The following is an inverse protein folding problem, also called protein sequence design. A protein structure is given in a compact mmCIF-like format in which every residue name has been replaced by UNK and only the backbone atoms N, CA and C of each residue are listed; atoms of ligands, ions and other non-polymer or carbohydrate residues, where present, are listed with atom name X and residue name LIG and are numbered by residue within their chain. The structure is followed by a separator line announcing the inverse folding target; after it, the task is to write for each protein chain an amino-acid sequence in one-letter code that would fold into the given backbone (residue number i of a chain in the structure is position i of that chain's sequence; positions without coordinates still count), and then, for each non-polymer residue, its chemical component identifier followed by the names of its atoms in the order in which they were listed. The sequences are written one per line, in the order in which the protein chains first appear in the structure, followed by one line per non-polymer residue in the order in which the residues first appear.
data_IF_568477262117
#
_entry.id   IF_568477262117
#
_cell.length_a   1.000
_cell.length_b   1.000
_cell.length_c   1.000
_cell.angle_alpha   90.00
_cell.angle_beta   90.00
_cell.angle_gamma   90.00
#
_symmetry.space_group_name_H-M   'P 1'
#
loop_
_entity.id
_entity.type
_entity.pdbx_description
1 polymer ?
#
# COMPACT_ATOMS: atom_id res chain seq x y z
N UNK A 1 4.78 18.47 8.58
CA UNK A 1 5.79 18.17 9.43
C UNK A 1 5.58 16.39 9.06
N UNK A 2 7.04 16.21 7.79
CA UNK A 2 7.24 14.74 7.77
C UNK A 2 7.26 13.65 9.24
N UNK A 3 5.66 13.16 9.29
CA UNK A 3 5.55 12.13 10.36
C UNK A 3 7.03 11.03 10.63
N UNK A 4 6.70 10.70 9.47
CA UNK A 4 7.68 9.10 9.08
C UNK A 4 9.04 9.33 9.15
N UNK A 5 9.73 10.81 9.01
CA UNK A 5 11.07 10.83 8.89
C UNK A 5 11.35 9.92 7.23
N UNK A 6 10.70 10.28 6.36
CA UNK A 6 10.92 9.18 4.82
C UNK A 6 12.27 9.51 4.93
N UNK A 7 12.62 8.81 3.38
CA UNK A 7 14.14 8.87 2.96
C UNK A 7 14.15 10.07 2.39
N UNK A 8 13.10 11.25 1.90
CA UNK A 8 13.70 12.86 2.27
C UNK A 8 14.18 12.92 3.16
N UNK A 9 13.85 13.02 4.29
CA UNK A 9 14.51 13.71 5.16
C UNK A 9 15.89 13.10 5.97
N UNK A 10 16.32 12.26 5.57
CA UNK A 10 17.87 11.40 5.12
C UNK A 10 18.94 12.01 5.10
N UNK A 11 20.11 12.73 5.40
CA UNK A 11 21.10 13.28 5.49
C UNK A 11 21.72 12.79 3.98
N UNK A 12 21.86 11.05 4.07
CA UNK A 12 22.01 10.41 2.80
C UNK A 12 21.31 10.93 1.48
N UNK A 13 20.03 10.66 1.91
CA UNK A 13 19.51 10.87 0.94
C UNK A 13 19.02 12.47 0.24
N UNK A 14 19.54 13.53 0.99
CA UNK A 14 19.48 14.60 0.69
C UNK A 14 21.31 15.11 -0.23
N UNK A 15 22.26 14.01 0.26
CA UNK A 15 23.34 14.23 -0.34
C UNK A 15 23.09 13.23 -1.32
N UNK A 16 22.98 12.61 -1.73
CA UNK A 16 22.21 11.87 -3.23
C UNK A 16 21.48 12.80 -4.04
N UNK A 17 20.77 13.49 -3.36
CA UNK A 17 20.01 14.50 -4.66
C UNK A 17 20.66 15.42 -5.15
N UNK A 18 21.71 16.48 -3.97
CA UNK A 18 22.68 17.35 -4.76
C UNK A 18 23.81 16.35 -5.61
N UNK A 19 23.91 15.66 -5.33
CA UNK A 19 25.11 14.44 -6.28
C UNK A 19 24.18 14.52 -7.61
N UNK A 20 23.26 14.05 -7.68
CA UNK A 20 21.97 14.13 -8.73
C UNK A 20 22.38 15.12 -9.67
N UNK A 21 21.70 16.29 -8.70
CA UNK A 21 21.56 17.52 -8.74
C UNK A 21 23.04 18.46 -9.30
N UNK A 22 23.93 18.05 -9.05
CA UNK A 22 25.63 18.56 -9.13
C UNK A 22 26.09 17.49 -10.56
N UNK A 23 25.73 16.34 -10.58
CA UNK A 23 26.09 15.38 -11.62
C UNK A 23 25.45 15.64 -12.88
N UNK A 24 24.26 15.63 -12.91
CA UNK A 24 23.34 15.43 -14.00
C UNK A 24 23.33 16.72 -14.68
N UNK A 25 23.43 16.87 -16.24
CA UNK A 25 23.38 17.95 -16.85
C UNK A 25 22.34 19.19 -16.72
N UNK A 26 22.34 20.26 -16.52
CA UNK A 26 21.15 21.10 -16.22
C UNK A 26 20.93 22.29 -17.97
N UNK A 27 20.02 21.46 -18.54
CA UNK A 27 19.85 22.77 -19.92
C UNK A 27 19.59 21.97 -21.05
N UNK A 28 19.83 22.53 -22.20
CA UNK A 28 19.80 22.25 -23.60
C UNK A 28 20.30 20.58 -24.11
N UNK A 29 19.81 20.05 -24.76
CA UNK A 29 20.63 18.55 -25.13
C UNK A 29 22.46 18.43 -24.90
N UNK A 30 22.84 19.74 -25.82
CA UNK A 30 24.36 19.79 -25.81
C UNK A 30 25.19 19.61 -24.18
N UNK A 31 24.57 19.54 -23.28
CA UNK A 31 24.99 19.49 -21.86
C UNK A 31 25.12 18.46 -21.74
N UNK A 32 24.62 16.82 -22.83
CA UNK A 32 24.24 15.42 -22.10
C UNK A 32 25.41 14.69 -22.76
N UNK A 33 26.10 14.03 -21.79
CA UNK A 33 27.32 13.35 -22.73
C UNK A 33 26.87 12.53 -24.09
N UNK A 34 27.54 12.24 -24.91
CA UNK A 34 27.82 12.37 -26.55
C UNK A 34 27.35 10.54 -26.50
N UNK A 35 27.73 10.02 -24.95
CA UNK A 35 27.31 8.67 -24.86
C UNK A 35 26.04 8.08 -24.34
N UNK A 36 25.30 9.50 -23.78
CA UNK A 36 24.06 8.68 -23.54
C UNK A 36 23.16 9.11 -24.71
N UNK A 37 23.70 9.83 -25.55
CA UNK A 37 22.84 9.58 -27.39
C UNK A 37 23.11 8.65 -28.24
N UNK A 38 23.90 7.95 -27.82
CA UNK A 38 24.65 6.55 -28.53
C UNK A 38 23.81 5.68 -27.69
N UNK A 39 23.28 5.28 -26.94
CA UNK A 39 22.62 4.61 -25.80
C UNK A 39 22.07 3.56 -26.85
N UNK A 40 21.50 2.65 -26.82
CA UNK A 40 20.80 1.41 -27.22
C UNK A 40 19.85 1.16 -26.99
N UNK A 41 19.73 0.94 -25.65
CA UNK A 41 18.99 0.75 -24.86
C UNK A 41 18.51 1.64 -23.59
N UNK A 42 17.41 1.40 -23.26
CA UNK A 42 17.09 1.97 -22.04
C UNK A 42 17.70 1.47 -20.64
N UNK A 43 18.66 0.44 -20.97
CA UNK A 43 19.04 0.04 -19.66
C UNK A 43 20.51 0.85 -19.98
N UNK A 44 21.15 1.00 -21.36
CA UNK A 44 22.43 1.69 -21.52
C UNK A 44 22.07 2.95 -21.02
N UNK A 45 20.78 3.68 -21.16
CA UNK A 45 20.84 4.95 -20.57
C UNK A 45 20.81 5.05 -19.16
N UNK A 46 20.22 4.33 -18.40
CA UNK A 46 20.32 3.79 -17.19
C UNK A 46 21.46 3.84 -16.67
N UNK A 47 22.33 3.15 -17.17
CA UNK A 47 23.65 2.68 -16.39
C UNK A 47 24.55 4.25 -17.10
N UNK A 48 24.51 4.49 -18.02
CA UNK A 48 24.81 6.09 -18.39
C UNK A 48 24.72 6.97 -16.97
N UNK A 49 23.55 7.64 -16.93
CA UNK A 49 23.51 7.78 -15.82
C UNK A 49 23.63 7.69 -14.11
N UNK A 50 23.74 6.01 -14.52
CA UNK A 50 24.53 5.76 -12.90
C UNK A 50 25.62 6.08 -12.86
N UNK A 51 26.68 6.08 -13.79
CA UNK A 51 27.63 5.99 -14.05
C UNK A 51 28.16 7.71 -14.11
N UNK A 52 27.36 8.71 -14.24
CA UNK A 52 28.01 9.72 -14.34
C UNK A 52 27.90 10.39 -12.76
N UNK A 53 27.19 9.67 -11.64
CA UNK A 53 27.13 9.54 -10.34
C UNK A 53 28.47 8.83 -9.25
N UNK A 54 28.92 8.29 -10.68
CA UNK A 54 29.96 7.28 -9.81
C UNK A 54 31.49 8.11 -9.98
N UNK A 55 32.07 8.38 -9.00
CA UNK A 55 33.59 8.80 -9.59
C UNK A 55 34.34 7.43 -9.97
N UNK A 56 35.03 7.91 -10.80
CA UNK A 56 36.15 6.86 -11.72
C UNK A 56 37.32 6.39 -10.54
N UNK A 57 37.42 5.42 -10.36
CA UNK A 57 37.98 4.50 -9.24
C UNK A 57 37.54 4.21 -7.86
N UNK A 58 37.02 3.01 -7.88
CA UNK A 58 37.34 2.10 -6.68
C UNK A 58 36.10 1.08 -6.49
N UNK A 59 36.58 -0.11 -6.92
CA UNK A 59 35.39 -1.01 -7.11
C UNK A 59 35.61 -2.01 -6.17
N UNK A 60 35.29 -1.84 -4.64
CA UNK A 60 35.14 -3.23 -3.74
C UNK A 60 33.71 -2.79 -2.32
N UNK A 61 32.87 -1.46 -2.46
CA UNK A 61 32.20 -0.94 -1.49
C UNK A 61 30.71 -0.93 -2.14
N UNK A 62 29.59 -0.82 -1.00
CA UNK A 62 27.91 -0.73 -1.21
C UNK A 62 28.19 0.57 -2.23
N UNK A 63 26.51 0.54 -2.77
CA UNK A 63 26.39 1.69 -3.96
C UNK A 63 26.62 2.70 -3.73
N UNK A 64 25.84 3.27 -2.12
CA UNK A 64 26.26 4.10 -1.42
C UNK A 64 27.45 5.04 -1.06
N UNK A 65 28.59 4.33 -0.87
CA UNK A 65 30.06 4.26 -0.99
C UNK A 65 30.85 4.87 -2.38
N UNK A 66 30.12 3.86 -3.47
CA UNK A 66 30.95 3.61 -4.87
C UNK A 66 30.20 5.03 -5.71
N UNK A 67 29.31 5.98 -4.84
CA UNK A 67 28.51 6.88 -5.13
C UNK A 67 29.09 8.21 -3.98
N UNK A 68 30.30 7.84 -3.37
CA UNK A 68 30.92 8.63 -2.58
C UNK A 68 30.32 9.43 -1.07
N UNK A 69 29.02 8.78 -1.01
CA UNK A 69 28.24 8.91 -0.06
C UNK A 69 28.55 8.23 1.28
N UNK A 70 29.79 8.84 2.19
CA UNK A 70 29.59 8.38 3.23
C UNK A 70 28.48 8.99 4.07
N UNK A 71 28.20 7.65 4.57
CA UNK A 71 27.47 7.72 5.62
C UNK A 71 27.80 7.78 7.27
N UNK A 72 28.31 8.80 7.66
CA UNK A 72 28.35 9.42 8.85
C UNK A 72 27.23 10.00 9.97
N UNK A 73 26.30 9.19 9.52
CA UNK A 73 25.07 8.87 10.30
C UNK A 73 24.61 7.15 10.11
N UNK A 74 24.44 6.83 10.70
CA UNK A 74 23.69 5.47 10.62
C UNK A 74 22.35 5.60 9.30
N UNK A 75 22.47 5.05 8.40
CA UNK A 75 20.97 4.88 7.66
C UNK A 75 19.73 4.79 8.66
N UNK A 76 18.81 5.76 8.42
CA UNK A 76 17.66 5.58 9.46
C UNK A 76 17.23 4.74 9.79
N UNK A 77 17.42 4.49 11.28
CA UNK A 77 16.58 3.42 12.23
C UNK A 77 14.72 3.57 11.78
N UNK A 78 14.91 4.98 11.45
CA UNK A 78 13.22 5.15 10.95
C UNK A 78 12.47 4.08 9.99
N UNK A 79 13.26 3.38 9.21
CA UNK A 79 12.74 2.95 7.88
C UNK A 79 12.72 1.11 8.55
N UNK A 80 13.27 1.02 10.02
CA UNK A 80 12.71 0.04 10.54
C UNK A 80 11.50 0.19 11.57
N UNK A 81 10.66 -1.12 11.83
CA UNK A 81 10.06 -1.58 13.09
C UNK A 81 10.13 -0.77 14.54
N UNK A 82 9.62 -0.24 15.24
CA UNK A 82 10.15 0.31 16.50
C UNK A 82 8.68 0.52 17.07
N UNK A 83 8.96 -0.28 18.39
CA UNK A 83 7.63 -0.12 19.07
C UNK A 83 7.24 1.09 19.85
N UNK A 84 8.61 2.09 20.09
CA UNK A 84 8.64 3.00 20.84
C UNK A 84 7.71 4.32 20.12
N UNK A 85 8.35 3.94 18.57
CA UNK A 85 7.51 4.97 17.43
C UNK A 85 5.84 4.06 17.86
N UNK A 86 5.81 3.01 17.08
CA UNK A 86 4.28 2.18 16.94
C UNK A 86 3.23 2.83 18.74
N UNK A 87 3.65 3.02 19.93
CA UNK A 87 3.33 3.39 20.95
C UNK A 87 3.03 4.92 21.05
N UNK A 88 4.10 5.43 20.49
CA UNK A 88 3.62 6.90 20.26
C UNK A 88 2.25 7.40 19.32
N UNK A 89 2.60 6.60 17.92
CA UNK A 89 1.58 6.72 17.13
C UNK A 89 0.34 6.63 17.42
N UNK A 90 0.19 5.65 18.10
CA UNK A 90 -1.01 4.83 19.35
C UNK A 90 -1.56 6.05 19.81
N UNK A 91 -1.11 6.21 20.87
CA UNK A 91 -1.16 7.50 21.63
C UNK A 91 -1.63 8.80 20.95
N UNK A 92 -1.21 9.35 19.83
CA UNK A 92 -1.57 9.95 18.83
C UNK A 92 -3.44 10.00 18.37
N UNK A 93 -3.41 8.85 17.69
CA UNK A 93 -4.67 7.84 17.24
C UNK A 93 -5.75 7.97 18.44
N UNK A 94 -5.44 7.69 19.78
CA UNK A 94 -6.19 7.82 20.43
C UNK A 94 -6.32 9.46 21.03
N UNK A 95 -5.87 10.35 20.91
CA UNK A 95 -5.99 11.56 20.79
C UNK A 95 -7.53 12.21 19.78
N UNK A 96 -7.14 11.01 18.38
CA UNK A 96 -7.99 12.14 17.20
C UNK A 96 -9.34 10.89 18.06
N UNK A 97 -9.31 9.60 18.27
CA UNK A 97 -10.22 8.86 18.68
C UNK A 97 -11.32 9.57 19.77
N UNK A 98 -10.71 9.90 20.39
CA UNK A 98 -11.31 10.97 21.92
C UNK A 98 -11.77 11.78 21.46
N UNK A 99 -11.38 13.12 20.39
CA UNK A 99 -12.33 14.18 19.35
C UNK A 99 -13.35 12.93 18.41
N UNK A 100 -13.57 12.22 18.49
CA UNK A 100 -14.42 11.72 16.75
C UNK A 100 -13.92 12.04 15.65
N UNK A 101 -12.58 12.22 15.49
CA UNK A 101 -11.95 12.18 13.94
C UNK A 101 -11.84 10.77 13.79
N UNK A 102 -12.48 10.39 12.88
CA UNK A 102 -12.04 8.90 12.70
C UNK A 102 -11.06 8.76 11.93
N UNK A 103 -11.39 9.39 10.61
CA UNK A 103 -10.17 9.02 9.52
C UNK A 103 -9.07 9.24 10.14
N UNK A 104 -8.66 10.50 10.89
CA UNK A 104 -6.90 10.84 11.07
C UNK A 104 -6.32 9.96 12.41
N UNK A 105 -7.74 9.06 13.31
CA UNK A 105 -7.51 7.72 14.01
C UNK A 105 -7.16 6.75 13.40
N UNK A 106 -7.82 6.61 12.61
CA UNK A 106 -7.72 5.53 11.46
C UNK A 106 -6.11 5.54 11.05
N UNK A 107 -5.45 6.73 10.33
CA UNK A 107 -4.44 6.98 9.65
C UNK A 107 -3.13 6.88 10.55
N UNK A 108 -3.31 7.30 12.11
CA UNK A 108 -2.44 7.30 12.89
C UNK A 108 -2.26 5.75 13.78
N UNK A 109 -3.33 4.89 13.30
CA UNK A 109 -3.06 3.76 13.94
C UNK A 109 -2.74 2.24 12.78
N UNK A 110 -2.76 2.74 12.07
CA UNK A 110 -2.05 2.31 10.53
C UNK A 110 -0.86 2.83 10.47
N UNK A 111 0.05 4.00 10.92
CA UNK A 111 0.86 4.29 10.99
C UNK A 111 1.83 3.31 12.27
N UNK A 112 0.99 3.43 13.61
CA UNK A 112 1.36 2.77 14.62
C UNK A 112 1.47 1.21 14.47
N UNK A 113 0.70 0.62 13.33
CA UNK A 113 0.93 -0.96 12.78
C UNK A 113 1.97 -1.12 11.85
N UNK A 114 2.28 -0.11 11.60
CA UNK A 114 3.38 0.11 10.64
C UNK A 114 5.20 0.10 10.74
N UNK A 115 4.73 0.90 11.70
CA UNK A 115 6.34 0.57 13.11
C UNK A 115 6.12 -0.44 13.95
N UNK A 116 5.03 -1.06 14.33
CA UNK A 116 5.31 -1.99 15.31
C UNK A 116 6.12 -3.57 14.95
N UNK A 117 6.65 -3.67 16.21
CA UNK A 117 8.03 -4.59 15.64
C UNK A 117 7.27 -5.74 16.37
N UNK A 118 6.97 -5.78 18.05
CA UNK A 118 6.10 -7.17 18.31
C UNK A 118 4.86 -7.17 18.05
N UNK A 119 4.63 -8.46 18.48
CA UNK A 119 3.21 -8.81 18.50
C UNK A 119 2.30 -8.12 19.72
N UNK A 120 3.04 -8.01 20.42
CA UNK A 120 2.25 -6.97 21.24
C UNK A 120 1.75 -5.74 21.21
N UNK A 121 2.49 -4.70 20.53
CA UNK A 121 2.17 -3.28 19.58
C UNK A 121 1.70 -3.89 18.74
N UNK A 122 1.78 -4.84 17.77
CA UNK A 122 0.91 -5.23 16.62
C UNK A 122 -0.87 -5.31 16.87
N UNK A 123 -0.85 -5.55 17.83
CA UNK A 123 -1.95 -6.21 18.59
C UNK A 123 -3.02 -5.31 19.07
N UNK A 124 -2.06 -5.02 20.03
CA UNK A 124 -2.81 -3.28 20.44
C UNK A 124 -3.07 -2.34 19.09
N UNK A 125 -2.29 -1.99 18.19
CA UNK A 125 -3.10 -1.28 17.19
C UNK A 125 -4.11 -1.94 16.18
N UNK A 126 -3.86 -3.16 16.40
CA UNK A 126 -5.37 -4.13 15.31
C UNK A 126 -6.38 -3.20 16.18
N UNK A 127 -6.42 -3.84 17.77
CA UNK A 127 -7.39 -3.58 18.50
C UNK A 127 -7.98 -2.20 18.42
N UNK A 128 -7.32 -1.54 18.67
CA UNK A 128 -7.58 0.14 18.04
C UNK A 128 -8.19 0.65 16.46
N UNK A 129 -7.79 -0.08 16.30
CA UNK A 129 -8.08 -0.21 14.72
C UNK A 129 -9.52 -0.29 14.14
N UNK A 130 -9.96 -1.44 14.60
CA UNK A 130 -11.27 -2.21 15.10
C UNK A 130 -12.32 -1.32 15.04
N UNK A 131 -11.98 -0.34 16.35
CA UNK A 131 -12.95 0.15 16.93
C UNK A 131 -13.30 1.48 15.90
N UNK A 132 -12.30 1.99 14.90
CA UNK A 132 -12.64 2.80 13.77
C UNK A 132 -13.45 2.38 12.65
N UNK A 133 -12.97 1.02 12.42
CA UNK A 133 -13.50 0.57 11.04
C UNK A 133 -14.91 0.26 12.04
N UNK A 134 -15.21 -0.84 12.63
CA UNK A 134 -16.41 -0.68 13.44
C UNK A 134 -17.37 0.19 13.06
N UNK A 135 -17.11 1.88 13.55
CA UNK A 135 -17.58 3.18 13.44
C UNK A 135 -17.83 3.41 11.82
N UNK A 136 -16.74 3.02 11.37
CA UNK A 136 -17.00 3.11 9.59
C UNK A 136 -17.89 2.18 8.93
N UNK A 137 -18.49 1.24 9.58
CA UNK A 137 -19.46 0.13 8.96
C UNK A 137 -18.44 -0.77 8.38
N UNK A 138 -17.43 -0.51 8.32
CA UNK A 138 -16.72 -1.52 7.51
C UNK A 138 -16.29 -3.00 8.70
N UNK A 139 -17.59 -3.65 8.51
CA UNK A 139 -17.40 -4.67 9.89
C UNK A 139 -16.68 -6.31 9.56
N UNK A 140 -16.57 -6.87 8.39
CA UNK A 140 -15.82 -7.47 7.92
C UNK A 140 -13.96 -6.87 7.89
N UNK A 141 -13.91 -6.13 7.91
CA UNK A 141 -12.45 -5.27 8.12
C UNK A 141 -11.96 -4.94 9.33
N UNK A 142 -13.25 -5.01 10.46
CA UNK A 142 -13.19 -4.89 11.72
C UNK A 142 -13.09 -6.21 12.86
N UNK A 143 -13.80 -7.22 11.95
CA UNK A 143 -13.76 -8.47 12.50
C UNK A 143 -11.91 -9.21 12.15
N UNK A 144 -11.79 -9.19 11.28
CA UNK A 144 -10.48 -9.41 10.32
C UNK A 144 -9.29 -8.27 11.65
N UNK A 145 -9.21 -7.62 11.92
CA UNK A 145 -8.47 -6.86 12.78
C UNK A 145 -8.69 -7.58 13.72
N UNK A 146 -10.23 -7.87 14.69
CA UNK A 146 -9.78 -8.19 16.16
C UNK A 146 -9.34 -9.71 16.15
N UNK A 147 -9.84 -10.30 15.44
CA UNK A 147 -8.79 -11.97 14.88
C UNK A 147 -7.68 -12.15 15.26
N UNK A 148 -7.47 -10.94 14.10
CA UNK A 148 -5.44 -10.73 14.02
C UNK A 148 -5.12 -9.94 15.53
N UNK A 149 -5.42 -9.34 15.93
CA UNK A 149 -4.97 -9.25 17.41
C UNK A 149 -4.71 -9.74 18.43
N UNK A 150 -6.29 -10.87 18.69
CA UNK A 150 -6.30 -11.87 19.49
C UNK A 150 -5.35 -13.06 18.89
N UNK A 151 -4.84 -13.58 17.57
CA UNK A 151 -3.71 -14.28 17.07
C UNK A 151 -2.51 -13.85 17.90
N UNK A 152 -2.77 -13.00 17.77
CA UNK A 152 -1.04 -12.23 18.25
C UNK A 152 -0.72 -11.77 19.73
N UNK A 153 -2.01 -12.45 20.75
CA UNK A 153 -1.81 -12.34 22.28
C UNK A 153 -2.31 -10.88 22.64
N UNK A 154 -3.43 -10.00 22.35
CA UNK A 154 -3.61 -9.09 23.09
C UNK A 154 -3.79 -9.25 24.28
N UNK A 155 -4.02 -8.39 25.14
CA UNK A 155 -4.23 -8.51 27.04
C UNK A 155 -5.12 -9.24 27.23
N UNK A 156 -5.13 -10.09 27.95
CA UNK A 156 -6.69 -11.03 28.52
C UNK A 156 -7.37 -9.79 29.21
N UNK A 157 -6.75 -9.04 29.99
CA UNK A 157 -7.85 -8.28 30.76
C UNK A 157 -8.57 -7.28 29.67
N UNK A 158 -8.46 -7.24 28.48
CA UNK A 158 -9.24 -5.89 27.77
C UNK A 158 -9.95 -7.08 26.24
N UNK A 159 -9.37 -8.37 26.29
CA UNK A 159 -10.06 -8.78 25.23
C UNK A 159 -11.48 -9.62 25.00
N UNK A 160 -12.22 -9.14 26.35
CA UNK A 160 -13.45 -8.98 26.13
C UNK A 160 -14.01 -7.90 25.77
N UNK A 161 -13.60 -6.83 25.14
CA UNK A 161 -14.30 -5.95 24.72
C UNK A 161 -13.98 -6.07 22.90
N UNK A 162 -12.66 -7.00 22.81
CA UNK A 162 -12.57 -7.00 21.44
C UNK A 162 -13.49 -8.38 20.87
N UNK A 163 -13.55 -8.91 21.71
CA UNK A 163 -14.64 -10.57 21.65
C UNK A 163 -16.34 -9.50 21.53
N UNK A 164 -16.84 -8.50 22.23
CA UNK A 164 -18.04 -7.71 21.77
C UNK A 164 -18.25 -6.86 20.62
N UNK A 165 -16.86 -6.94 20.37
CA UNK A 165 -16.95 -5.98 19.15
C UNK A 165 -17.24 -7.35 17.77
N UNK A 166 -16.09 -8.23 18.16
CA UNK A 166 -16.39 -9.21 16.73
C UNK A 166 -17.71 -9.31 17.08
N UNK A 167 -18.50 -10.05 18.20
CA UNK A 167 -19.60 -10.32 18.48
C UNK A 167 -20.55 -9.71 17.25
N UNK A 168 -20.62 -8.34 17.31
CA UNK A 168 -21.28 -6.98 16.52
C UNK A 168 -21.32 -7.01 15.35
N UNK A 169 -19.83 -7.25 14.86
CA UNK A 169 -19.49 -7.15 13.36
C UNK A 169 -19.96 -8.82 12.43
N UNK A 170 -19.84 -9.84 13.52
CA UNK A 170 -20.58 -10.54 12.98
C UNK A 170 -21.86 -10.61 13.07
N UNK A 171 -23.25 -10.50 13.63
CA UNK A 171 -23.69 -9.76 13.81
C UNK A 171 -24.37 -8.96 12.75
N UNK A 172 -24.15 -8.23 12.19
CA UNK A 172 -24.29 -7.41 11.14
C UNK A 172 -23.95 -7.91 9.98
N UNK A 173 -22.79 -8.93 9.56
CA UNK A 173 -22.83 -9.77 8.75
C UNK A 173 -23.41 -11.10 8.09
N UNK A 174 -24.47 -11.00 9.00
CA UNK A 174 -25.77 -12.23 9.26
C UNK A 174 -24.15 -13.45 9.69
N UNK A 175 -23.39 -13.81 10.26
CA UNK A 175 -22.95 -14.67 11.06
C UNK A 175 -23.09 -14.94 12.21
N UNK A 176 -24.20 -15.47 12.45
CA UNK A 176 -24.40 -15.53 14.06
C UNK A 176 -24.33 -16.43 14.63
N UNK A 177 -23.91 -17.78 13.83
CA UNK A 177 -23.17 -18.84 14.77
C UNK A 177 -21.73 -17.96 15.40
N UNK A 178 -20.79 -17.41 14.19
CA UNK A 178 -19.41 -16.99 14.89
C UNK A 178 -19.41 -15.30 15.77
N UNK A 179 -20.89 -14.50 15.80
CA UNK A 179 -21.34 -13.70 16.51
C UNK A 179 -21.47 -14.50 17.93
N UNK A 180 -22.49 -15.56 17.87
CA UNK A 180 -23.03 -16.13 19.10
C UNK A 180 -21.22 -16.52 20.31
N UNK A 181 -20.65 -17.33 19.13
CA UNK A 181 -19.03 -17.74 19.97
C UNK A 181 -18.46 -17.07 20.64
N UNK A 182 -18.09 -15.50 19.93
CA UNK A 182 -17.77 -14.46 20.34
C UNK A 182 -18.58 -13.41 21.98
N UNK A 183 -19.93 -13.84 21.64
CA UNK A 183 -20.60 -12.86 22.80
C UNK A 183 -20.36 -13.75 24.04
N UNK A 184 -20.74 -14.83 23.88
CA UNK A 184 -19.83 -16.22 24.75
C UNK A 184 -18.33 -16.00 25.45
N UNK A 185 -18.10 -15.97 24.52
CA UNK A 185 -16.50 -15.98 25.13
C UNK A 185 -16.14 -14.55 25.61
N UNK A 186 -16.89 -12.96 25.59
CA UNK A 186 -17.08 -12.20 26.01
C UNK A 186 -17.39 -12.15 27.02
N UNK A 187 -18.49 -12.57 27.78
CA UNK A 187 -19.41 -13.00 28.78
C UNK A 187 -18.76 -13.92 30.30
N UNK A 188 -17.38 -14.66 29.53
CA UNK A 188 -16.58 -15.26 30.66
C UNK A 188 -15.68 -14.60 31.29
N UNK A 189 -15.40 -13.57 31.03
CA UNK A 189 -14.54 -12.14 32.30
C UNK A 189 -14.78 -10.71 32.00
N UNK A 190 -15.85 -10.64 31.00
CA UNK A 190 -16.65 -9.24 31.22
C UNK A 190 -17.20 -8.43 32.64
N UNK A 191 -16.50 -7.44 32.62
CA UNK A 191 -16.91 -7.05 34.17
C UNK A 191 -18.09 -5.67 34.02
N UNK A 192 -17.50 -4.95 32.70
CA UNK A 192 -18.46 -3.78 32.00
C UNK A 192 -19.57 -3.93 31.92
N UNK A 193 -20.87 -3.71 33.00
CA UNK A 193 -22.51 -3.75 33.00
C UNK A 193 -23.04 -4.16 31.61
N UNK A 194 -22.47 -2.22 30.68
CA UNK A 194 -22.79 -1.96 29.75
C UNK A 194 -22.58 -2.89 28.53
N UNK A 195 -21.53 -3.16 28.51
CA UNK A 195 -21.10 -4.30 27.42
C UNK A 195 -21.61 -5.57 27.59
N UNK A 196 -22.23 -5.71 28.96
CA UNK A 196 -21.98 -7.14 28.95
C UNK A 196 -23.90 -7.24 29.13
N UNK A 197 -24.65 -6.31 28.79
CA UNK A 197 -25.84 -6.09 28.67
C UNK A 197 -25.93 -6.15 26.97
N UNK A 198 -24.89 -5.67 26.44
CA UNK A 198 -24.50 -5.31 24.56
C UNK A 198 -24.37 -7.10 24.48
N UNK A 199 -23.47 -8.10 25.02
CA UNK A 199 -23.20 -9.19 24.49
C UNK A 199 -24.70 -10.15 25.07
N UNK A 200 -25.14 -10.09 26.18
CA UNK A 200 -26.43 -10.55 26.25
C UNK A 200 -27.81 -10.50 25.01
N UNK A 201 -27.71 -9.18 24.50
CA UNK A 201 -29.03 -8.84 23.73
C UNK A 201 -28.49 -9.03 22.62
N UNK A 202 -26.93 -9.17 21.82
CA UNK A 202 -26.20 -9.76 20.66
C UNK A 202 -26.40 -11.07 20.43
N UNK A 203 -26.26 -12.32 21.52
CA UNK A 203 -26.37 -13.50 21.87
C UNK A 203 -28.24 -13.68 21.83
N UNK A 204 -28.66 -12.96 22.26
CA UNK A 204 -30.57 -12.89 21.68
C UNK A 204 -30.76 -12.70 20.45
N UNK A 205 -30.39 -11.82 19.99
CA UNK A 205 -30.84 -11.60 18.07
C UNK A 205 -30.17 -12.81 17.68
N UNK A 206 -29.00 -13.12 17.78
CA UNK A 206 -28.52 -14.88 16.95
C UNK A 206 -29.22 -15.75 17.12
N UNK A 207 -30.46 -15.91 18.14
CA UNK A 207 -31.00 -17.24 18.77
C UNK A 207 -32.04 -16.70 17.85
N UNK A 208 -32.83 -15.97 17.01
CA UNK A 208 -33.53 -15.58 16.38
C UNK A 208 -33.92 -15.07 15.21
N UNK A 209 -32.47 -14.52 14.55
CA UNK A 209 -32.57 -14.64 13.09
C UNK A 209 -31.14 -15.80 12.85
N UNK A 210 -31.83 -16.50 12.46
CA UNK A 210 -31.50 -18.04 12.21
C UNK A 210 -31.36 -18.10 10.48
N UNK A 211 -31.86 -17.46 9.79
CA UNK A 211 -31.72 -17.01 7.69
C UNK A 211 -31.88 -15.68 7.47
N UNK A 212 -31.06 -15.12 7.45
CA UNK A 212 -30.87 -13.90 6.49
C UNK A 212 -29.92 -13.99 5.74
N UNK A 213 -30.44 -13.51 4.44
CA UNK A 213 -29.52 -13.07 3.37
C UNK A 213 -28.31 -12.39 3.81
N UNK A 214 -26.88 -12.40 3.63
CA UNK A 214 -25.29 -11.99 3.69
C UNK A 214 -25.50 -10.43 3.35
N UNK A 215 -26.30 -9.61 3.64
CA UNK A 215 -26.21 -8.17 3.14
C UNK A 215 -24.77 -7.03 3.39
N UNK A 216 -23.83 -7.66 3.04
CA UNK A 216 -22.91 -7.01 3.42
C UNK A 216 -23.22 -5.39 2.39
N UNK A 217 -22.97 -5.14 3.30
CA UNK A 217 -23.54 -3.29 3.25
C UNK A 217 -22.27 -2.43 2.42
N UNK A 218 -21.30 -2.48 3.06
CA UNK A 218 -20.07 -2.04 2.85
C UNK A 218 -18.36 -2.74 2.30
N UNK A 219 -17.78 -3.31 1.23
CA UNK A 219 -16.53 -3.75 1.10
C UNK A 219 -16.14 -2.16 1.03
N UNK A 220 -14.59 -2.53 1.86
CA UNK A 220 -13.31 -1.47 1.55
C UNK A 220 -13.84 -1.25 -0.38
N UNK A 221 -13.62 -0.19 -1.12
CA UNK A 221 -14.19 0.14 -2.63
C UNK A 221 -12.83 -0.41 -3.24
N UNK A 222 -13.49 -1.48 -3.62
CA UNK A 222 -12.10 -2.35 -4.70
C UNK A 222 -12.79 -1.67 -6.16
N UNK A 223 -12.89 -0.65 -6.41
CA UNK A 223 -12.26 0.02 -7.56
C UNK A 223 -11.78 -1.27 -8.00
N UNK A 224 -12.23 -2.14 -9.07
CA UNK A 224 -11.34 -3.25 -9.94
C UNK A 224 -11.61 -1.51 -10.84
N UNK A 225 -10.25 -1.54 -11.52
CA UNK A 225 -10.15 -0.57 -12.47
C UNK A 225 -10.74 -1.54 -13.73
N UNK A 226 -11.69 -0.99 -14.33
CA UNK A 226 -12.53 -0.98 -15.20
C UNK A 226 -11.72 -1.62 -16.95
N UNK A 227 -10.20 -2.27 -16.19
CA UNK A 227 -9.26 -2.81 -17.27
C UNK A 227 -9.97 -3.86 -17.59
N UNK A 228 -11.00 -5.10 -16.70
CA UNK A 228 -11.30 -6.09 -17.46
C UNK A 228 -13.10 -5.62 -18.68
N UNK A 229 -13.51 -4.31 -18.70
CA UNK A 229 -14.09 -3.81 -19.81
C UNK A 229 -12.93 -3.67 -20.82
N UNK A 230 -11.92 -2.80 -21.17
CA UNK A 230 -11.06 -2.73 -22.48
C UNK A 230 -10.28 -4.01 -22.48
N UNK A 231 -9.71 -4.85 -21.68
CA UNK A 231 -8.84 -5.57 -22.10
C UNK A 231 -9.36 -7.33 -22.97
N UNK A 232 -10.37 -7.31 -22.92
CA UNK A 232 -11.12 -8.28 -23.19
C UNK A 232 -11.13 -7.96 -25.25
N UNK A 233 -10.64 -7.05 -25.23
CA UNK A 233 -9.97 -7.40 -27.14
C UNK A 233 -8.75 -6.75 -27.33
N UNK A 234 -7.61 -7.67 -26.62
CA UNK A 234 -6.75 -7.03 -26.54
C UNK A 234 -5.60 -8.55 -26.70
N UNK A 235 -5.26 -8.63 -27.86
CA UNK A 235 -4.52 -10.03 -27.91
C UNK A 235 -2.99 -9.45 -27.71
N UNK A 236 -2.37 -10.75 -26.66
CA UNK A 236 -1.32 -10.17 -26.71
C UNK A 236 -0.41 -11.61 -27.24
N UNK A 237 0.59 -10.74 -28.64
CA UNK A 237 1.65 -11.68 -29.61
C UNK A 237 2.77 -11.32 -28.91
N UNK A 238 3.54 -12.29 -27.30
CA UNK A 238 5.07 -11.72 -27.05
C UNK A 238 5.48 -13.08 -28.17
N UNK A 239 6.62 -12.40 -28.87
CA UNK A 239 8.07 -12.71 -29.34
C UNK A 239 8.67 -11.91 -29.28
N UNK A 240 9.40 -12.29 -28.02
CA UNK A 240 11.01 -10.92 -27.80
C UNK A 240 11.30 -9.80 -27.72
N UNK A 241 11.30 -9.68 -26.73
CA UNK A 241 11.62 -7.94 -26.69
C UNK A 241 10.25 -6.91 -26.26
N UNK A 242 10.85 -6.42 -25.35
CA UNK A 242 9.77 -5.70 -24.24
C UNK A 242 8.04 -5.12 -25.16
N UNK A 243 7.06 -5.79 -24.34
CA UNK A 243 5.45 -5.82 -24.78
C UNK A 243 5.02 -4.70 -24.83
N UNK A 244 5.36 -3.87 -25.57
CA UNK A 244 3.77 -3.30 -26.22
C UNK A 244 2.68 -3.53 -26.46
N UNK A 245 2.08 -3.65 -25.23
CA UNK A 245 0.44 -4.20 -25.96
C UNK A 245 -0.19 -3.00 -27.08
N UNK A 246 -0.18 -2.94 -28.30
CA UNK A 246 -1.07 -2.34 -29.05
C UNK A 246 -2.49 -3.02 -29.32
N UNK A 247 -3.22 -1.78 -29.13
CA UNK A 247 -5.29 -2.02 -29.13
C UNK A 247 -4.52 -3.07 -30.27
N UNK A 248 -4.54 -4.63 -30.92
CA UNK A 248 -5.20 -5.69 -31.83
C UNK A 248 -6.54 -5.05 -31.57
N UNK A 249 -7.39 -4.39 -32.52
CA UNK A 249 -8.28 -4.33 -33.33
C UNK A 249 -8.57 -5.55 -33.93
N UNK A 250 -9.80 -6.20 -34.15
CA UNK A 250 -10.26 -6.54 -35.22
C UNK A 250 -9.39 -6.48 -36.49
N UNK A 251 -9.15 -5.73 -36.69
CA UNK A 251 -8.13 -4.84 -38.19
C UNK A 251 -6.98 -4.93 -38.38
N UNK A 252 -6.14 -5.51 -37.20
CA UNK A 252 -4.97 -5.24 -37.21
C UNK A 252 -4.53 -4.24 -36.11
N UNK A 253 -2.72 -3.83 -36.20
CA UNK A 253 -2.69 -2.90 -35.28
C UNK A 253 -2.38 -1.51 -35.71
N UNK A 254 -3.72 -0.97 -34.29
CA UNK A 254 -3.97 0.31 -34.92
C UNK A 254 -2.72 1.73 -35.01
N UNK A 255 -1.46 0.97 -34.65
CA UNK A 255 -0.47 2.18 -34.05
C UNK A 255 1.30 1.31 -34.33
N UNK A 256 1.62 1.76 -35.08
CA UNK A 256 3.04 1.68 -35.07
C UNK A 256 4.12 2.15 -34.87
N UNK A 257 5.26 2.19 -34.40
CA UNK A 257 6.22 2.02 -33.84
C UNK A 257 7.30 2.30 -34.54
N UNK A 258 8.39 2.97 -34.83
CA UNK A 258 9.20 3.67 -36.10
C UNK A 258 10.14 4.98 -35.09
N UNK A 259 11.42 4.54 -35.54
CA UNK A 259 12.27 5.35 -35.37
C UNK A 259 12.52 6.59 -36.93
N UNK A 260 12.00 7.93 -36.32
CA UNK A 260 11.72 9.29 -36.55
C UNK A 260 12.60 10.18 -37.12
N UNK A 261 13.88 9.33 -36.70
CA UNK A 261 15.29 10.38 -36.96
C UNK A 261 15.97 10.96 -35.20
N UNK A 262 16.84 11.81 -35.24
CA UNK A 262 17.24 12.62 -34.46
C UNK A 262 16.91 13.48 -33.75
N UNK A 263 15.71 14.17 -34.61
CA UNK A 263 14.42 15.12 -34.42
C UNK A 263 13.92 14.68 -33.40
N UNK A 264 12.95 13.52 -33.55
CA UNK A 264 11.74 13.40 -33.48
C UNK A 264 11.73 12.17 -32.73
N UNK A 265 12.97 11.05 -32.53
CA UNK A 265 13.08 9.77 -32.11
C UNK A 265 11.98 8.73 -32.00
N UNK A 266 11.79 7.77 -31.17
CA UNK A 266 10.74 6.76 -31.02
C UNK A 266 9.59 7.25 -31.22
N UNK A 267 8.70 6.99 -32.77
CA UNK A 267 7.18 7.66 -32.73
C UNK A 267 6.58 6.92 -32.82
N UNK A 268 5.01 7.29 -32.06
CA UNK A 268 4.02 6.31 -32.75
C UNK A 268 3.30 7.14 -33.44
N UNK A 269 2.75 6.44 -34.45
CA UNK A 269 1.87 6.74 -35.62
C UNK A 269 0.75 5.63 -35.75
N UNK A 270 -0.69 6.43 -35.78
CA UNK A 270 -1.70 5.76 -36.22
C UNK A 270 -1.71 4.73 -37.53
N UNK A 271 -1.58 3.72 -37.74
CA UNK A 271 -1.83 3.09 -39.17
C UNK A 271 -3.29 3.26 -39.85
N UNK A 272 -4.46 3.79 -39.54
CA UNK A 272 -5.75 4.03 -39.94
C UNK A 272 -6.74 5.55 -38.86
N UNK A 273 -7.65 5.65 -39.64
CA UNK A 273 -8.02 6.55 -38.93
C UNK A 273 -8.86 6.20 -37.91
N UNK A 274 -8.31 6.97 -36.54
CA UNK A 274 -8.64 6.84 -35.61
C UNK A 274 -10.17 7.85 -35.27
N UNK A 275 -11.68 6.81 -34.39
CA UNK A 275 -12.79 7.19 -33.78
C UNK A 275 -12.18 8.49 -32.40
N UNK A 276 -12.87 9.39 -32.02
CA UNK A 276 -12.92 9.92 -30.82
C UNK A 276 -13.59 8.50 -29.64
N UNK A 277 -12.50 8.24 -28.64
CA UNK A 277 -12.77 7.67 -27.60
C UNK A 277 -11.93 5.96 -27.91
N UNK A 278 -11.81 5.86 -29.13
CA UNK A 278 -10.43 4.88 -29.21
C UNK A 278 -9.59 4.64 -28.33
N UNK A 279 -9.36 3.21 -27.77
CA UNK A 279 -7.90 3.16 -26.93
C UNK A 279 -7.14 2.53 -27.94
N UNK A 280 -5.93 3.30 -28.46
CA UNK A 280 -4.64 3.15 -29.05
C UNK A 280 -3.57 2.64 -28.21
N UNK A 281 -2.99 2.31 -27.54
CA UNK A 281 -2.32 1.96 -26.82
C UNK A 281 -2.73 1.98 -25.61
N UNK A 282 -2.28 0.46 -24.28
CA UNK A 282 -2.68 0.22 -23.33
C UNK A 282 -0.63 0.07 -22.98
N UNK A 283 -0.74 0.82 -21.82
CA UNK A 283 0.99 0.06 -21.43
C UNK A 283 1.13 0.19 -19.63
N UNK A 284 2.38 -1.03 -19.01
CA UNK A 284 2.32 -1.59 -18.08
C UNK A 284 3.30 -0.65 -18.05
N UNK A 285 3.25 0.16 -16.54
CA UNK A 285 4.81 0.69 -16.34
C UNK A 285 6.02 0.02 -16.04
N UNK A 286 6.87 0.52 -16.84
CA UNK A 286 7.92 -0.35 -16.52
C UNK A 286 8.67 -0.23 -14.89
N UNK A 287 8.07 1.04 -14.21
CA UNK A 287 8.04 0.66 -12.97
C UNK A 287 7.12 1.65 -12.70
N UNK A 288 6.66 1.51 -11.05
CA UNK A 288 5.37 2.38 -10.49
C UNK A 288 5.44 2.47 -9.16
N UNK A 289 4.84 3.58 -8.58
CA UNK A 289 5.46 3.68 -6.64
C UNK A 289 4.11 4.48 -6.46
N UNK A 290 3.71 4.47 -5.15
CA UNK A 290 2.40 5.43 -4.32
C UNK A 290 3.03 6.71 -4.21
N UNK A 291 2.30 7.80 -4.58
CA UNK A 291 2.60 9.16 -3.61
C UNK A 291 2.42 8.35 -2.26
N UNK A 292 3.30 10.21 -1.73
CA UNK A 292 3.47 9.86 -0.31
C UNK A 292 2.44 9.78 0.30
N UNK A 293 1.42 10.57 0.28
CA UNK A 293 -0.02 10.77 0.92
C UNK A 293 -0.85 9.43 0.78
N UNK A 294 -0.18 8.49 0.00
CA UNK A 294 -1.27 7.59 -0.56
C UNK A 294 -0.76 6.13 0.66
N UNK A 295 0.59 6.57 1.29
CA UNK A 295 0.87 4.95 1.73
C UNK A 295 0.25 4.56 2.49
N UNK A 296 -0.28 5.07 3.63
CA UNK A 296 -1.26 4.73 4.58
C UNK A 296 -2.68 4.07 4.21
N UNK A 297 -3.02 4.59 2.90
CA UNK A 297 -4.52 4.34 2.71
C UNK A 297 -4.49 3.48 0.87
N UNK A 298 -3.95 3.49 0.63
CA UNK A 298 -3.89 2.76 -0.75
C UNK A 298 -2.50 1.22 -0.54
N UNK A 299 -3.01 0.46 -1.12
CA UNK A 299 -2.17 -0.59 -1.58
C UNK A 299 -0.90 -0.75 -2.61
N UNK A 300 0.13 -0.91 -1.78
CA UNK A 300 1.23 -0.53 -2.57
C UNK A 300 1.08 -1.16 -4.21
N UNK A 301 0.80 -2.69 -3.94
CA UNK A 301 0.81 -3.49 -4.89
C UNK A 301 -0.43 -2.93 -6.03
N UNK A 302 -1.65 -3.17 -5.89
CA UNK A 302 -2.93 -3.36 -6.73
C UNK A 302 -3.05 -1.50 -6.90
N UNK A 303 -2.83 -0.65 -6.22
CA UNK A 303 -3.02 0.52 -5.91
C UNK A 303 -4.05 0.77 -5.44
N UNK A 304 -4.83 -0.35 -5.27
CA UNK A 304 -6.57 0.11 -4.37
C UNK A 304 -6.79 0.76 -2.94
N UNK A 305 -7.47 1.42 -2.47
CA UNK A 305 -7.74 2.31 -1.61
C UNK A 305 -8.04 0.98 -0.57
N UNK A 306 -7.57 1.15 0.77
CA UNK A 306 -7.11 0.17 1.94
C UNK A 306 -7.33 0.51 2.90
N UNK A 307 -8.41 0.52 3.70
CA UNK A 307 -8.81 0.90 5.38
C UNK A 307 -7.83 0.63 6.53
N UNK A 308 -7.53 -0.96 5.95
CA UNK A 308 -7.08 -2.02 7.28
C UNK A 308 -5.90 -2.14 6.32
N UNK A 309 -4.84 -1.85 5.28
CA UNK A 309 -3.72 -2.00 5.17
C UNK A 309 -3.09 -3.42 6.42
N UNK A 310 -2.51 -4.24 5.75
CA UNK A 310 -1.27 -4.95 6.40
C UNK A 310 0.07 -5.09 5.87
N UNK A 311 1.07 -4.14 6.95
CA UNK A 311 2.47 -3.66 6.66
C UNK A 311 3.03 -4.53 6.04
N UNK A 312 4.25 -4.69 5.49
CA UNK A 312 5.06 -5.08 4.84
C UNK A 312 6.00 -5.42 6.15
N UNK A 313 6.36 -6.68 6.47
CA UNK A 313 7.13 -7.47 7.24
C UNK A 313 8.92 -6.48 7.61
N UNK A 314 9.00 -6.20 6.64
CA UNK A 314 10.97 -5.60 6.90
C UNK A 314 10.76 -4.05 6.85
N UNK A 315 9.86 -3.34 6.45
CA UNK A 315 9.80 -2.19 6.63
C UNK A 315 8.06 -1.56 7.35
N UNK A 316 8.42 -0.03 7.01
CA UNK A 316 7.36 0.94 7.81
C UNK A 316 6.37 1.73 6.68
N UNK A 317 6.99 1.58 5.73
CA UNK A 317 6.50 2.47 4.61
C UNK A 317 4.85 1.76 3.87
N UNK A 318 5.84 0.25 3.28
CA UNK A 318 4.43 -0.27 2.24
C UNK A 318 3.28 -1.09 2.74
N UNK A 319 2.15 -1.08 2.38
CA UNK A 319 1.28 -2.25 2.70
C UNK A 319 0.53 -2.71 1.60
N UNK A 320 -0.32 -3.80 2.14
CA UNK A 320 -1.51 -4.80 1.08
C UNK A 320 -2.54 -4.38 1.39
N UNK A 321 -3.39 -4.73 0.76
CA UNK A 321 -5.18 -4.82 1.57
C UNK A 321 -5.28 -6.67 1.32
N UNK A 322 -4.44 -7.54 0.95
CA UNK A 322 -4.39 -8.77 1.03
C UNK A 322 -2.79 -9.60 1.45
N UNK A 323 -2.97 -11.00 2.22
CA UNK A 323 -1.75 -11.44 1.45
C UNK A 323 -1.67 -12.01 0.12
N UNK A 324 -2.35 -12.06 -0.72
CA UNK A 324 -1.72 -12.87 -2.27
C UNK A 324 -1.04 -11.29 -2.70
N UNK A 325 -1.63 -9.89 -2.50
CA UNK A 325 -1.03 -8.62 -2.89
C UNK A 325 0.72 -8.73 -2.13
N UNK A 326 0.51 -8.85 -0.89
CA UNK A 326 2.13 -9.24 -0.18
C UNK A 326 2.63 -10.09 -0.31
N UNK A 327 2.21 -10.90 -0.91
CA UNK A 327 3.31 -12.36 -1.67
C UNK A 327 3.78 -11.92 -3.01
N UNK A 328 2.86 -11.41 -3.59
CA UNK A 328 3.04 -10.84 -5.24
C UNK A 328 4.26 -9.59 -5.44
N UNK A 329 4.77 -9.08 -4.35
CA UNK A 329 4.96 -7.83 -4.54
C UNK A 329 6.56 -7.81 -4.27
#
# INVERSE_FOLDING_TARGET
MDPVGTATSQPIFQAFIKLIVRSLPRGSKDQWPVVFENCLTDFDRVLCLLNLLIPSREVADSGAQVLGLHPSVPLCENSQKSDVLAAKFREIGNGFWRSKACMEANTYYNLALFHSQSNMEKALALGNRSCVLYRLECYQESANDVTNALKLGFPSGKSDRLHVRAGQCFLHLGCFLKASEHFSQALQSLADPGLRRLAIDGLAKCKVEQAGDLKVTWRCVRGDPSAEVYASGLTINSTRSTPLLSANTTSGTSVRLFDAGPAKGWTLETTRNVKPGEILLLDLPYASRLKGDCFLTHCYRCYRRCLNLTPCRGCCQVGFCSEECALAA
#
